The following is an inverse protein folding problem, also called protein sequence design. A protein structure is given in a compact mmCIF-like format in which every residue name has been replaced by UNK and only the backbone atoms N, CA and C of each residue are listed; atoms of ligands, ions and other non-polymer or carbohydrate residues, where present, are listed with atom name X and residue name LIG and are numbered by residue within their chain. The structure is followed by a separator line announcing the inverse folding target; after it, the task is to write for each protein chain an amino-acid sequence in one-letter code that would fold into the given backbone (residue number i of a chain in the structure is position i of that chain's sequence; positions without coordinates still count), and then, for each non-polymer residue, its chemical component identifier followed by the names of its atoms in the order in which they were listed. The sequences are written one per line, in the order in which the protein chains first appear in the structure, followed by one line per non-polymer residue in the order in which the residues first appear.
data_IF_929061129506
#
_entry.id   IF_929061129506
#
_cell.length_a   1.000
_cell.length_b   1.000
_cell.length_c   1.000
_cell.angle_alpha   90.00
_cell.angle_beta   90.00
_cell.angle_gamma   90.00
#
_symmetry.space_group_name_H-M   'P 1'
#
loop_
_entity.id
_entity.type
_entity.pdbx_description
1 polymer ?
#
# COMPACT_ATOMS: atom_id res chain seq x y z
N UNK A 1 18.45 37.62 -26.20
CA UNK A 1 17.46 36.83 -26.62
C UNK A 1 17.94 35.75 -25.64
N UNK A 2 16.52 36.12 -24.81
CA UNK A 2 16.11 35.59 -23.51
C UNK A 2 15.46 33.48 -23.66
N UNK A 3 15.94 32.70 -23.35
CA UNK A 3 16.23 31.79 -23.66
C UNK A 3 14.67 31.13 -23.11
N UNK A 4 13.62 30.94 -23.59
CA UNK A 4 12.34 30.37 -23.26
C UNK A 4 12.69 29.07 -22.75
N UNK A 5 12.74 29.11 -21.63
CA UNK A 5 13.20 27.14 -21.02
C UNK A 5 11.87 26.44 -21.14
N UNK A 6 11.13 25.72 -21.84
CA UNK A 6 9.89 25.20 -21.69
C UNK A 6 9.82 24.55 -20.40
N UNK A 7 8.54 25.17 -19.56
CA UNK A 7 8.21 24.50 -18.49
C UNK A 7 7.72 23.14 -18.42
N UNK A 8 8.80 22.40 -17.49
CA UNK A 8 7.87 21.25 -18.13
C UNK A 8 6.65 20.50 -17.23
N UNK A 9 5.64 20.09 -17.74
CA UNK A 9 4.53 19.50 -17.23
C UNK A 9 4.87 18.98 -15.98
N UNK A 10 3.24 19.67 -14.58
CA UNK A 10 3.11 19.01 -13.37
C UNK A 10 2.30 18.58 -12.80
N UNK A 11 1.97 18.22 -11.71
CA UNK A 11 0.77 18.12 -10.87
C UNK A 11 1.05 18.32 -9.36
N UNK A 12 -0.17 18.71 -8.87
CA UNK A 12 -0.37 19.30 -7.62
C UNK A 12 -2.02 19.17 -6.73
N UNK A 13 -1.44 18.26 -5.91
CA UNK A 13 -2.63 18.40 -5.12
C UNK A 13 -3.14 19.12 -3.67
N UNK A 14 -4.70 19.55 -4.76
CA UNK A 14 -5.59 20.68 -3.82
C UNK A 14 -5.32 20.52 -2.71
N UNK A 15 -4.90 21.81 -1.59
CA UNK A 15 -4.70 21.54 -0.63
C UNK A 15 -3.51 20.91 -0.01
N UNK A 16 -2.57 20.53 -0.20
CA UNK A 16 -1.59 19.67 0.19
C UNK A 16 -0.45 20.64 -0.72
N UNK A 17 0.85 21.00 -0.03
CA UNK A 17 1.73 21.52 -1.04
C UNK A 17 2.59 20.11 -1.24
N UNK A 18 1.71 19.53 -2.75
CA UNK A 18 2.41 18.46 -3.28
C UNK A 18 2.53 19.16 -4.56
N UNK A 19 3.74 19.48 -5.18
CA UNK A 19 4.16 19.66 -6.53
C UNK A 19 5.44 18.98 -7.17
N UNK A 20 4.95 18.07 -8.36
CA UNK A 20 5.99 17.77 -8.97
C UNK A 20 6.06 17.04 -10.36
N UNK A 21 6.90 17.33 -10.40
CA UNK A 21 7.28 17.51 -12.54
C UNK A 21 6.65 15.30 -12.70
N UNK A 22 5.98 15.55 -13.89
CA UNK A 22 5.87 14.14 -15.10
C UNK A 22 5.97 14.49 -16.15
N UNK A 23 5.85 13.87 -16.89
CA UNK A 23 5.95 13.35 -18.35
C UNK A 23 5.29 13.95 -18.88
N UNK A 24 5.07 14.09 -20.08
CA UNK A 24 4.40 14.51 -20.74
C UNK A 24 3.38 13.71 -21.60
N UNK A 25 3.93 12.33 -21.62
CA UNK A 25 2.58 10.86 -21.87
C UNK A 25 1.56 11.25 -20.95
N UNK A 26 1.69 11.29 -19.23
CA UNK A 26 1.42 11.29 -18.52
C UNK A 26 0.22 12.61 -17.98
N UNK A 27 0.87 13.92 -18.87
CA UNK A 27 0.43 15.50 -18.69
C UNK A 27 -0.94 14.97 -19.87
N UNK A 28 -0.71 14.32 -21.06
CA UNK A 28 -1.42 14.61 -21.93
C UNK A 28 -2.66 13.13 -21.44
N UNK A 29 -2.32 12.31 -21.44
CA UNK A 29 -3.48 11.52 -20.82
C UNK A 29 -4.49 12.08 -19.51
N UNK A 30 -4.02 12.60 -18.60
CA UNK A 30 -4.82 13.07 -17.30
C UNK A 30 -5.85 14.68 -18.12
N UNK A 31 -4.69 15.10 -18.60
CA UNK A 31 -5.63 16.24 -19.78
C UNK A 31 -7.31 15.65 -20.48
N UNK A 32 -6.71 14.66 -21.21
CA UNK A 32 -7.85 14.11 -22.12
C UNK A 32 -8.70 13.05 -21.31
N UNK A 33 -7.96 12.74 -19.78
CA UNK A 33 -9.38 12.11 -19.29
C UNK A 33 -10.99 12.42 -18.95
N UNK A 34 -10.89 14.44 -19.00
CA UNK A 34 -11.78 14.96 -18.97
C UNK A 34 -12.22 14.55 -17.22
N UNK A 35 -11.59 13.70 -16.25
CA UNK A 35 -11.80 13.26 -15.00
C UNK A 35 -12.61 14.30 -14.41
N UNK A 36 -13.54 14.78 -13.56
CA UNK A 36 -14.23 15.24 -12.69
C UNK A 36 -12.92 15.89 -11.27
N UNK A 37 -12.30 14.90 -10.85
CA UNK A 37 -11.17 15.19 -9.76
C UNK A 37 -9.91 15.62 -10.54
N UNK A 38 -9.71 16.19 -11.96
CA UNK A 38 -8.77 17.03 -12.78
C UNK A 38 -9.08 18.27 -12.92
N UNK A 39 -8.47 19.49 -12.50
CA UNK A 39 -8.00 20.92 -13.23
C UNK A 39 -6.99 20.72 -14.16
N UNK A 40 -7.26 21.99 -14.89
CA UNK A 40 -5.98 21.58 -16.07
C UNK A 40 -5.77 23.96 -15.85
N UNK A 41 -4.66 23.62 -15.78
CA UNK A 41 -3.82 25.24 -15.94
C UNK A 41 -3.12 25.45 -16.99
N UNK A 42 -4.02 25.06 -18.28
CA UNK A 42 -2.85 25.04 -19.78
C UNK A 42 -1.77 25.95 -19.76
N UNK A 43 -1.57 27.55 -19.04
CA UNK A 43 -0.71 28.61 -19.06
C UNK A 43 0.29 27.99 -18.44
N UNK A 44 0.12 27.19 -17.63
CA UNK A 44 1.37 27.27 -16.47
C UNK A 44 1.41 25.63 -16.75
N UNK A 45 1.64 25.50 -17.58
CA UNK A 45 1.25 23.96 -18.30
C UNK A 45 1.20 22.58 -16.84
N UNK A 46 0.31 23.24 -16.23
CA UNK A 46 0.33 22.29 -14.71
C UNK A 46 -1.39 21.58 -14.55
N UNK A 47 -1.30 20.51 -13.66
CA UNK A 47 -2.70 19.82 -13.65
C UNK A 47 -2.80 19.89 -12.00
N UNK A 48 -4.40 20.14 -11.62
CA UNK A 48 -4.11 20.19 -9.94
C UNK A 48 -5.05 19.07 -10.10
N UNK A 49 -5.03 17.69 -8.81
CA UNK A 49 -5.87 17.10 -8.66
C UNK A 49 -6.82 17.25 -7.23
N UNK A 50 -8.10 17.35 -7.88
CA UNK A 50 -8.99 18.46 -6.63
C UNK A 50 -9.17 17.24 -5.58
N UNK A 51 -8.99 18.14 -4.18
CA UNK A 51 -9.19 17.14 -2.69
C UNK A 51 -10.15 15.88 -2.51
N UNK A 52 -11.28 16.31 -3.36
CA UNK A 52 -12.75 15.52 -3.45
C UNK A 52 -11.51 13.98 -4.20
N UNK A 53 -10.99 14.02 -4.63
CA UNK A 53 -10.33 12.61 -4.81
C UNK A 53 -9.76 11.88 -3.62
N UNK A 54 -8.81 12.46 -2.85
CA UNK A 54 -8.46 11.87 -1.51
C UNK A 54 -8.96 12.46 -0.09
N UNK A 55 -10.01 12.10 -0.13
CA UNK A 55 -11.12 12.23 0.94
C UNK A 55 -10.85 10.75 1.49
N UNK A 56 -11.08 11.18 3.21
CA UNK A 56 -10.81 10.02 3.61
C UNK A 56 -12.46 8.33 3.10
N UNK A 57 -13.21 9.20 2.69
CA UNK A 57 -14.34 7.86 2.55
C UNK A 57 -13.65 7.39 0.73
N UNK A 58 -12.38 7.58 0.90
CA UNK A 58 -11.91 7.06 -0.81
C UNK A 58 -10.36 6.55 -0.53
N UNK A 59 -10.24 5.99 0.97
CA UNK A 59 -9.40 5.16 1.41
C UNK A 59 -9.26 4.18 1.36
N UNK A 60 -8.76 3.21 1.14
CA UNK A 60 -8.22 1.49 1.20
C UNK A 60 -8.52 1.51 3.09
N UNK A 61 -9.02 0.36 3.35
CA UNK A 61 -8.70 0.56 5.00
C UNK A 61 -7.86 -0.88 5.01
N UNK A 62 -6.90 -0.47 6.09
CA UNK A 62 -6.13 -1.52 6.51
C UNK A 62 -6.55 -2.61 7.11
N UNK A 63 -6.61 -3.97 6.61
CA UNK A 63 -7.56 -5.50 6.93
C UNK A 63 -6.21 -6.28 7.82
N UNK A 64 -6.97 -7.22 8.53
CA UNK A 64 -6.74 -8.50 9.25
C UNK A 64 -7.37 -9.67 7.77
N UNK A 65 -6.21 -10.44 7.26
CA UNK A 65 -7.04 -11.26 6.41
C UNK A 65 -6.65 -12.54 7.08
N UNK A 66 -5.92 -12.81 7.72
CA UNK A 66 -5.59 -14.37 8.58
C UNK A 66 -5.17 -14.37 9.80
N UNK A 67 -5.78 -15.25 10.70
CA UNK A 67 -5.02 -15.67 11.88
C UNK A 67 -4.12 -16.90 11.35
N UNK A 68 -2.88 -17.35 11.79
CA UNK A 68 -2.29 -18.87 11.61
C UNK A 68 -1.85 -18.81 13.10
N UNK A 69 -1.69 -20.34 12.78
CA UNK A 69 -1.24 -20.63 14.17
C UNK A 69 -0.11 -22.13 13.54
N UNK A 70 0.94 -22.02 14.09
CA UNK A 70 1.87 -22.98 13.19
C UNK A 70 2.26 -23.92 14.66
N UNK A 71 2.91 -25.32 14.44
CA UNK A 71 3.21 -26.23 15.30
C UNK A 71 4.62 -27.11 14.48
N UNK A 72 5.30 -27.72 15.10
CA UNK A 72 6.49 -28.40 14.09
C UNK A 72 5.94 -29.08 12.51
N UNK A 73 4.91 -29.51 12.67
CA UNK A 73 4.11 -30.15 11.63
C UNK A 73 3.37 -29.63 11.11
N UNK A 74 2.83 -28.80 11.26
CA UNK A 74 1.62 -27.87 10.38
C UNK A 74 1.49 -26.67 10.58
N UNK A 75 0.72 -25.61 9.48
CA UNK A 75 0.29 -24.65 9.72
C UNK A 75 -0.97 -24.37 9.71
N UNK A 76 -1.87 -23.98 10.44
CA UNK A 76 -3.47 -23.88 10.37
C UNK A 76 -3.68 -22.23 10.14
N UNK A 77 -4.42 -22.11 9.35
CA UNK A 77 -4.77 -20.80 8.64
C UNK A 77 -6.42 -20.47 9.06
N UNK A 78 -6.92 -19.73 9.83
CA UNK A 78 -8.06 -19.46 10.25
C UNK A 78 -8.52 -18.22 9.25
N UNK A 79 -9.35 -18.07 8.48
CA UNK A 79 -10.76 -16.75 7.95
C UNK A 79 -11.11 -15.98 9.39
N UNK A 80 -10.50 -14.99 9.37
CA UNK A 80 -11.59 -14.11 10.40
C UNK A 80 -13.27 -13.75 10.06
N UNK A 81 -13.83 -13.61 10.92
CA UNK A 81 -15.48 -13.52 11.37
C UNK A 81 -15.43 -11.80 10.49
N UNK A 82 -16.01 -11.69 9.15
CA UNK A 82 -16.44 -10.51 8.79
C UNK A 82 -17.14 -9.40 9.53
N UNK A 83 -16.81 -8.77 9.69
CA UNK A 83 -17.53 -7.54 11.10
C UNK A 83 -17.51 -6.11 10.84
N UNK A 84 -17.59 -6.15 9.42
CA UNK A 84 -17.99 -4.68 9.01
C UNK A 84 -18.42 -4.17 7.70
N UNK A 85 -19.72 -3.56 6.83
CA UNK A 85 -20.38 -3.52 5.77
C UNK A 85 -19.21 -2.88 4.86
N UNK A 86 -18.24 -2.63 5.35
CA UNK A 86 -17.37 -1.34 5.01
C UNK A 86 -16.17 -2.11 3.92
N UNK A 87 -16.64 -3.86 4.20
CA UNK A 87 -16.09 -4.93 3.95
C UNK A 87 -16.65 -5.73 3.07
N UNK A 88 -17.64 -5.47 2.87
CA UNK A 88 -19.26 -6.26 2.30
C UNK A 88 -18.47 -6.83 1.13
N UNK A 89 -17.75 -6.13 -0.11
CA UNK A 89 -17.39 -6.71 -1.43
C UNK A 89 -16.12 -6.99 -1.57
N UNK A 90 -15.31 -6.92 -0.43
CA UNK A 90 -14.19 -7.84 -0.29
C UNK A 90 -14.04 -9.37 -0.82
N UNK A 91 -13.24 -9.74 -2.04
CA UNK A 91 -12.67 -10.90 -2.16
C UNK A 91 -12.31 -11.91 -1.35
N UNK A 92 -11.72 -11.33 -0.12
CA UNK A 92 -11.18 -12.18 0.96
C UNK A 92 -12.59 -12.12 2.21
N UNK A 93 -12.19 -12.63 2.84
CA UNK A 93 -12.46 -12.98 4.34
C UNK A 93 -11.85 -11.40 5.01
N UNK A 94 -12.09 -10.32 5.20
CA UNK A 94 -11.30 -9.67 6.08
C UNK A 94 -11.77 -8.95 6.86
N UNK A 95 -11.27 -8.49 7.81
CA UNK A 95 -12.04 -8.04 9.21
C UNK A 95 -10.83 -6.37 9.35
N UNK A 96 -11.57 -5.48 10.00
CA UNK A 96 -10.59 -4.83 9.73
C UNK A 96 -9.38 -4.59 10.98
N UNK A 97 -8.56 -4.04 11.54
CA UNK A 97 -7.57 -3.91 12.12
C UNK A 97 -7.98 -3.54 13.60
N UNK A 98 -7.92 -4.70 14.34
CA UNK A 98 -8.18 -4.02 16.03
C UNK A 98 -7.00 -3.88 16.85
N UNK A 99 -7.01 -2.40 17.22
CA UNK A 99 -6.36 -1.78 17.92
C UNK A 99 -5.16 -2.73 19.24
N UNK A 100 -6.07 -3.27 19.93
CA UNK A 100 -5.66 -4.23 21.18
C UNK A 100 -5.47 -5.39 20.87
N UNK A 101 -5.69 -6.56 19.84
CA UNK A 101 -5.28 -7.63 19.81
C UNK A 101 -4.07 -8.10 20.81
N UNK A 102 -4.44 -9.19 21.15
CA UNK A 102 -3.23 -9.45 22.75
C UNK A 102 -2.40 -10.25 21.78
N UNK A 103 -2.30 -10.77 20.75
CA UNK A 103 -1.24 -11.72 19.95
C UNK A 103 -0.24 -10.90 19.09
N UNK A 104 0.90 -11.32 18.71
CA UNK A 104 2.14 -10.72 17.71
C UNK A 104 1.30 -11.06 16.74
N UNK A 105 1.75 -10.19 15.80
CA UNK A 105 1.02 -9.98 13.98
C UNK A 105 2.03 -9.93 12.91
N UNK A 106 1.98 -10.52 11.98
CA UNK A 106 2.87 -10.46 10.77
C UNK A 106 2.02 -9.85 9.86
N UNK A 107 2.97 -8.50 9.69
CA UNK A 107 2.37 -6.99 9.11
C UNK A 107 3.00 -6.98 7.42
N UNK A 108 2.21 -7.16 6.56
CA UNK A 108 2.25 -7.07 5.44
C UNK A 108 2.47 -6.02 5.21
N UNK A 109 3.10 -5.18 4.10
CA UNK A 109 3.38 -3.75 4.21
C UNK A 109 3.26 -3.60 2.55
N UNK A 110 2.29 -3.11 1.82
CA UNK A 110 2.33 -2.73 0.72
C UNK A 110 2.65 -1.02 0.05
N UNK A 111 2.62 -0.36 -0.69
CA UNK A 111 2.71 0.69 -1.20
C UNK A 111 1.39 1.59 -0.71
N UNK A 112 0.48 1.53 -1.68
CA UNK A 112 -0.77 1.75 -2.22
C UNK A 112 -1.78 1.00 -2.67
N UNK A 113 -3.18 1.45 -2.97
CA UNK A 113 -4.02 0.61 -3.31
C UNK A 113 -3.88 0.62 -4.95
N UNK A 114 -4.11 0.08 -5.75
CA UNK A 114 -4.12 -0.17 -7.29
C UNK A 114 -5.91 -0.36 -7.88
N UNK A 115 -6.25 -0.67 -8.99
CA UNK A 115 -7.81 -0.43 -9.66
C UNK A 115 -8.47 -1.47 -8.98
N UNK A 116 -7.69 -2.79 -8.63
CA UNK A 116 -8.85 -4.13 -8.10
C UNK A 116 -9.21 -3.67 -6.36
N UNK A 117 -8.73 -2.63 -6.19
CA UNK A 117 -8.80 -2.59 -4.16
C UNK A 117 -10.42 -1.25 -4.24
N UNK A 118 -10.79 -0.93 -5.64
CA UNK A 118 -11.71 -0.30 -5.67
C UNK A 118 -12.85 -0.98 -6.51
N UNK A 119 -14.16 -0.75 -6.06
CA UNK A 119 -14.97 -1.47 -7.21
C UNK A 119 -14.77 -0.16 -8.92
N UNK A 120 -15.56 -1.73 -9.65
CA UNK A 120 -15.53 -1.01 -11.01
C UNK A 120 -16.74 -0.13 -11.24
N UNK A 121 -16.47 1.00 -10.83
CA UNK A 121 -17.73 1.99 -10.99
C UNK A 121 -16.89 3.58 -11.50
N UNK A 122 -17.00 3.98 -12.61
CA UNK A 122 -16.64 4.85 -13.42
C UNK A 122 -17.01 6.50 -12.89
N UNK A 123 -18.43 6.48 -12.15
CA UNK A 123 -18.88 7.31 -11.53
C UNK A 123 -18.12 7.70 -10.15
N UNK A 124 -17.86 6.61 -9.31
CA UNK A 124 -17.42 6.70 -8.12
C UNK A 124 -16.35 5.75 -7.36
N UNK A 125 -15.13 6.29 -6.99
CA UNK A 125 -14.37 5.94 -6.38
C UNK A 125 -15.01 5.19 -4.90
N UNK A 126 -14.90 3.89 -5.27
CA UNK A 126 -15.54 3.22 -3.63
C UNK A 126 -14.52 1.82 -3.42
N UNK A 127 -13.91 1.97 -1.93
CA UNK A 127 -12.53 1.67 -1.72
C UNK A 127 -13.45 0.05 -1.16
N UNK A 128 -12.69 -1.03 -1.52
CA UNK A 128 -12.65 -2.64 -1.45
C UNK A 128 -12.23 -2.88 0.14
N UNK A 129 -10.86 -3.01 -0.15
CA UNK A 129 -10.19 -3.60 0.82
C UNK A 129 -8.45 -3.64 0.07
N UNK A 130 -7.03 -3.41 0.63
CA UNK A 130 -6.29 -3.83 0.22
C UNK A 130 -5.80 -5.17 -0.54
N UNK A 131 -4.89 -5.00 -1.57
CA UNK A 131 -4.72 -6.77 -2.23
C UNK A 131 -5.70 -7.38 -2.89
N UNK A 132 -6.62 -7.00 -3.20
CA UNK A 132 -7.85 -7.31 -4.04
C UNK A 132 -8.00 -7.93 -5.13
N UNK A 133 -6.54 -7.89 -5.68
CA UNK A 133 -6.28 -8.85 -7.29
C UNK A 133 -5.67 -9.39 -7.11
N UNK A 134 -4.58 -9.60 -7.90
CA UNK A 134 -3.54 -10.34 -7.96
C UNK A 134 -2.54 -10.34 -6.84
N UNK A 135 -2.32 -9.21 -6.70
CA UNK A 135 -1.94 -9.25 -5.07
C UNK A 135 -1.81 -10.20 -3.96
N UNK A 136 -3.02 -10.07 -3.92
CA UNK A 136 -4.09 -10.59 -2.41
C UNK A 136 -4.10 -12.44 -3.02
N UNK A 137 -4.36 -12.89 -3.97
CA UNK A 137 -4.33 -14.42 -4.42
C UNK A 137 -3.14 -14.77 -4.19
N UNK A 138 -1.90 -13.75 -4.83
CA UNK A 138 -0.44 -14.33 -4.45
C UNK A 138 0.16 -14.37 -3.14
N UNK A 139 -0.54 -13.41 -2.08
CA UNK A 139 -0.04 -13.51 -0.89
C UNK A 139 -0.98 -14.90 -0.09
N UNK A 140 -2.22 -15.14 -0.60
CA UNK A 140 -2.99 -16.14 0.02
C UNK A 140 -2.49 -17.42 -0.26
N UNK A 141 -1.99 -17.43 -1.67
CA UNK A 141 -1.47 -18.66 -2.24
C UNK A 141 -0.11 -19.10 -1.51
N UNK A 142 0.54 -18.25 -1.04
CA UNK A 142 1.83 -18.84 -0.57
C UNK A 142 2.19 -18.05 0.73
N UNK A 143 0.84 -17.88 1.64
CA UNK A 143 1.32 -17.80 3.22
C UNK A 143 1.72 -19.14 4.30
N UNK A 144 1.42 -20.04 3.51
CA UNK A 144 2.04 -21.61 4.31
C UNK A 144 3.35 -21.38 3.72
N UNK A 145 4.24 -20.94 2.69
CA UNK A 145 5.25 -21.18 2.25
C UNK A 145 6.18 -19.76 3.32
N UNK A 146 5.61 -18.61 3.33
CA UNK A 146 5.72 -17.92 4.16
C UNK A 146 6.09 -18.11 5.73
N UNK A 147 5.10 -18.54 6.07
CA UNK A 147 5.22 -19.73 7.56
C UNK A 147 6.49 -19.74 7.63
N UNK A 148 6.90 -21.09 6.51
CA UNK A 148 7.60 -21.61 6.60
C UNK A 148 9.12 -21.24 6.66
N UNK A 149 9.38 -19.91 5.59
CA UNK A 149 10.11 -19.08 5.56
C UNK A 149 10.68 -18.51 6.60
N UNK A 150 9.76 -17.77 7.74
CA UNK A 150 9.92 -17.10 8.75
C UNK A 150 10.72 -18.33 10.23
N UNK A 151 9.98 -19.40 10.09
CA UNK A 151 10.54 -20.54 10.87
C UNK A 151 12.09 -20.60 10.35
N UNK A 152 12.47 -20.61 9.23
CA UNK A 152 13.68 -20.78 9.06
C UNK A 152 14.84 -19.65 9.38
N UNK A 153 13.88 -18.05 9.34
CA UNK A 153 14.39 -17.11 10.32
C UNK A 153 14.54 -17.51 12.29
N UNK A 154 13.70 -18.33 12.67
CA UNK A 154 13.80 -18.87 14.08
C UNK A 154 12.76 -17.37 14.57
N UNK A 155 12.05 -16.95 14.01
CA UNK A 155 10.70 -15.73 14.18
C UNK A 155 9.69 -15.84 14.66
N UNK A 156 8.74 -17.34 14.06
CA UNK A 156 7.99 -17.80 14.44
C UNK A 156 7.84 -18.73 15.73
N UNK A 157 6.65 -18.49 16.68
CA UNK A 157 6.65 -19.44 17.81
C UNK A 157 5.67 -20.52 17.54
N UNK A 158 5.69 -21.57 18.16
CA UNK A 158 5.30 -22.88 17.70
C UNK A 158 3.73 -22.77 18.87
N UNK A 159 2.70 -22.47 18.32
CA UNK A 159 1.19 -22.91 19.05
C UNK A 159 0.81 -21.41 19.45
N UNK A 160 1.51 -20.28 18.71
CA UNK A 160 1.33 -18.90 19.02
C UNK A 160 0.60 -18.29 17.78
N UNK A 161 -0.91 -17.97 18.19
CA UNK A 161 -1.77 -17.57 17.11
C UNK A 161 -1.43 -16.07 16.47
N UNK A 162 -0.93 -16.33 15.55
CA UNK A 162 -0.34 -14.66 14.85
C UNK A 162 -1.53 -14.01 14.13
N UNK A 163 -1.62 -13.08 14.07
CA UNK A 163 -2.58 -12.29 13.40
C UNK A 163 -1.79 -11.53 11.75
N UNK A 164 -2.10 -12.09 10.52
CA UNK A 164 -1.64 -11.29 9.71
C UNK A 164 -1.89 -10.21 9.04
N UNK A 165 -1.70 -9.53 8.66
CA UNK A 165 -2.69 -7.92 8.55
C UNK A 165 -1.54 -7.25 7.22
N UNK A 166 -2.66 -6.83 5.83
CA UNK A 166 -2.48 -6.45 5.31
C UNK A 166 -2.41 -4.86 5.39
N UNK A 167 -1.64 -4.18 4.85
CA UNK A 167 -1.36 -2.54 5.02
C UNK A 167 -0.56 -2.17 3.84
N UNK A 168 -1.50 -1.00 3.40
CA UNK A 168 -0.90 0.15 2.40
C UNK A 168 -0.31 1.27 3.43
N UNK A 169 0.83 1.50 3.16
CA UNK A 169 1.69 2.47 3.75
C UNK A 169 0.52 3.88 2.89
N UNK A 170 0.52 4.19 2.05
CA UNK A 170 -0.58 5.48 1.56
C UNK A 170 -1.73 4.44 0.96
N UNK A 171 -3.08 4.72 1.76
CA UNK A 171 -3.99 4.31 1.78
C UNK A 171 -5.11 4.89 0.64
N UNK A 172 -4.25 5.88 -0.46
CA UNK A 172 -4.89 6.22 -1.88
C UNK A 172 -4.27 5.84 -2.75
N UNK A 173 -4.76 5.75 -4.04
CA UNK A 173 -4.46 5.31 -4.63
C UNK A 173 -3.30 6.24 -5.74
N UNK A 174 -2.27 6.28 -5.68
CA UNK A 174 -1.62 7.27 -6.26
C UNK A 174 -0.84 7.09 -6.95
N UNK A 175 -1.39 6.13 -7.77
CA UNK A 175 -0.77 5.71 -9.50
C UNK A 175 -2.09 6.39 -10.40
N UNK A 176 -3.48 6.57 -9.65
CA UNK A 176 -4.03 8.03 -10.14
C UNK A 176 -4.94 7.11 -11.47
N UNK A 177 -4.94 5.59 -11.43
CA UNK A 177 -5.56 4.82 -12.35
C UNK A 177 -6.69 5.07 -12.95
N UNK A 178 -8.01 5.40 -11.47
CA UNK A 178 -9.06 5.81 -11.83
C UNK A 178 -9.44 7.07 -12.72
N UNK A 179 -8.66 7.80 -12.87
CA UNK A 179 -8.15 9.16 -13.39
C UNK A 179 -8.22 8.96 -15.21
N UNK A 180 -6.83 8.21 -15.31
CA UNK A 180 -6.11 8.20 -16.59
C UNK A 180 -6.12 6.97 -17.19
N UNK A 181 -6.80 5.60 -16.47
CA UNK A 181 -7.62 4.45 -17.14
C UNK A 181 -6.46 3.71 -18.02
N UNK A 182 -5.08 3.76 -17.61
CA UNK A 182 -3.84 3.05 -18.15
C UNK A 182 -3.46 1.99 -17.41
N UNK A 183 -3.03 1.06 -17.92
CA UNK A 183 -2.16 0.45 -17.37
C UNK A 183 -0.73 0.93 -16.78
N UNK A 184 -0.20 -0.19 -15.48
CA UNK A 184 1.13 0.38 -14.65
C UNK A 184 2.29 0.23 -15.18
N UNK A 185 2.67 1.08 -16.19
CA UNK A 185 3.61 0.96 -17.01
C UNK A 185 5.15 1.75 -16.54
N UNK A 186 6.19 1.99 -17.10
CA UNK A 186 7.15 2.78 -16.19
C UNK A 186 6.25 4.31 -15.55
N UNK A 187 5.75 4.77 -16.90
CA UNK A 187 5.59 6.53 -17.09
C UNK A 187 4.59 6.41 -15.87
N UNK A 188 3.37 5.46 -15.70
CA UNK A 188 2.84 5.56 -14.57
C UNK A 188 3.27 4.94 -12.95
N UNK A 189 4.20 3.92 -12.77
CA UNK A 189 4.80 3.39 -12.05
C UNK A 189 5.89 4.95 -11.46
N UNK A 190 6.71 5.44 -12.10
CA UNK A 190 7.18 6.99 -11.61
C UNK A 190 5.96 8.02 -11.35
N UNK A 191 5.28 8.40 -11.97
CA UNK A 191 3.83 8.80 -11.25
C UNK A 191 3.56 8.40 -9.93
N UNK A 192 2.69 7.04 -9.56
CA UNK A 192 2.81 6.33 -8.72
C UNK A 192 3.19 7.07 -7.51
N UNK A 193 5.16 6.26 -7.73
CA UNK A 193 6.13 6.66 -6.64
C UNK A 193 6.23 8.11 -5.93
N UNK A 194 6.21 9.12 -7.35
CA UNK A 194 6.48 10.27 -6.84
C UNK A 194 5.73 11.27 -6.50
N UNK A 195 4.00 10.63 -6.19
CA UNK A 195 2.89 11.09 -5.44
C UNK A 195 2.95 10.47 -4.20
N UNK A 196 3.32 9.40 -4.16
CA UNK A 196 3.63 8.49 -2.60
C UNK A 196 4.52 9.00 -1.96
N UNK A 197 5.35 9.69 -2.81
CA UNK A 197 6.76 10.05 -1.49
C UNK A 197 6.48 11.36 -1.32
N UNK A 198 5.24 12.03 -1.86
CA UNK A 198 4.86 13.44 -1.84
C UNK A 198 4.00 13.38 -0.25
N UNK A 199 2.77 12.29 -0.75
CA UNK A 199 1.92 12.42 0.09
C UNK A 199 2.88 11.73 1.47
N UNK A 200 3.25 10.78 1.11
CA UNK A 200 4.32 9.98 2.71
C UNK A 200 4.82 11.19 3.38
N UNK A 201 5.96 12.66 2.76
CA UNK A 201 6.61 13.39 3.35
C UNK A 201 5.99 14.70 3.56
N UNK A 202 5.02 14.46 3.04
CA UNK A 202 3.93 16.55 2.88
C UNK A 202 2.78 16.49 3.44
N UNK A 203 2.52 15.33 4.02
CA UNK A 203 0.95 15.02 4.84
C UNK A 203 1.37 14.18 5.52
N UNK A 204 1.48 15.06 7.14
CA UNK A 204 1.92 14.03 8.30
C UNK A 204 0.77 13.36 8.64
N UNK A 205 -0.59 13.25 8.19
CA UNK A 205 -1.90 12.51 8.53
C UNK A 205 -1.68 11.41 8.30
N UNK A 206 -0.79 10.88 6.54
CA UNK A 206 -0.98 10.24 6.13
C UNK A 206 0.09 8.87 6.81
N UNK A 207 1.34 9.83 7.13
CA UNK A 207 2.27 8.62 7.67
C UNK A 207 1.88 8.37 9.61
N UNK A 208 1.01 9.74 9.72
CA UNK A 208 0.44 9.25 11.42
C UNK A 208 -0.52 8.07 11.55
N UNK A 209 -1.31 7.75 10.54
CA UNK A 209 -2.46 6.68 10.51
C UNK A 209 -0.99 5.54 10.13
N UNK A 210 -0.82 5.05 9.20
CA UNK A 210 0.62 4.35 9.13
C UNK A 210 0.75 3.80 10.35
N UNK A 211 1.69 4.87 11.11
CA UNK A 211 2.49 4.46 12.50
C UNK A 211 0.98 4.03 13.45
N UNK A 212 -0.25 4.42 13.37
CA UNK A 212 -0.69 4.01 14.78
C UNK A 212 -1.03 2.57 14.49
N UNK A 213 -0.83 2.19 12.93
CA UNK A 213 -1.25 0.72 13.02
C UNK A 213 -0.10 0.04 12.95
N UNK A 214 0.70 0.66 13.44
CA UNK A 214 2.72 -0.40 13.80
C UNK A 214 2.72 0.01 15.25
N UNK A 215 2.40 0.94 15.64
CA UNK A 215 2.49 1.08 16.87
C UNK A 215 2.20 0.22 17.90
N UNK A 216 0.71 -0.27 17.63
CA UNK A 216 0.21 -1.02 18.46
C UNK A 216 0.64 -2.67 18.33
N UNK A 217 1.53 -2.84 17.29
CA UNK A 217 2.08 -4.37 17.53
C UNK A 217 2.78 -4.78 18.76
N UNK A 218 2.61 -5.93 19.04
CA UNK A 218 3.46 -6.84 20.19
C UNK A 218 4.44 -6.37 19.21
N UNK A 219 6.00 -6.73 20.80
CA UNK A 219 6.82 -6.99 21.06
C UNK A 219 7.10 -8.68 20.23
N UNK A 220 8.07 -8.23 19.30
CA UNK A 220 8.49 -9.62 18.75
C UNK A 220 7.38 -9.84 17.22
N UNK A 221 6.50 -9.01 17.24
CA UNK A 221 5.72 -8.86 15.98
C UNK A 221 6.79 -8.84 14.37
N UNK A 222 6.26 -9.70 13.61
CA UNK A 222 7.14 -9.62 12.15
C UNK A 222 6.62 -8.64 11.37
N UNK A 223 7.16 -7.69 10.79
CA UNK A 223 7.11 -6.45 9.36
C UNK A 223 7.67 -7.06 8.61
N UNK A 224 7.02 -6.80 7.23
CA UNK A 224 7.82 -7.48 5.65
C UNK A 224 7.36 -6.55 5.30
N UNK A 225 8.15 -5.61 4.78
CA UNK A 225 8.11 -4.51 3.91
C UNK A 225 8.51 -4.85 2.15
N UNK A 226 7.14 -5.28 1.86
CA UNK A 226 6.87 -5.44 0.50
C UNK A 226 6.63 -4.04 -0.21
N UNK A 227 6.72 -3.45 -0.36
CA UNK A 227 6.64 -2.25 -1.40
C UNK A 227 8.13 -2.02 -2.43
N UNK A 228 7.41 -1.56 -3.20
CA UNK A 228 8.48 -1.75 -4.83
C UNK A 228 10.04 -0.84 -3.97
N UNK A 229 11.28 -1.27 -4.81
CA UNK A 229 12.25 -1.11 -4.03
C UNK A 229 12.37 0.71 -4.43
N UNK A 230 11.71 1.28 -4.67
CA UNK A 230 11.90 3.02 -4.77
C UNK A 230 11.43 3.58 -3.79
N UNK A 231 10.41 2.81 -2.56
CA UNK A 231 9.27 3.02 -1.81
C UNK A 231 10.49 2.63 -0.42
N UNK A 232 10.77 1.17 -0.52
CA UNK A 232 11.28 1.04 1.14
C UNK A 232 11.42 1.38 1.55
N UNK A 233 12.86 2.42 1.45
CA UNK A 233 13.98 3.15 2.15
C UNK A 233 12.77 3.85 3.34
N UNK A 234 12.50 4.16 2.62
CA UNK A 234 11.35 5.62 3.12
C UNK A 234 10.29 5.00 4.46
N UNK A 235 9.54 3.35 4.22
CA UNK A 235 9.01 2.69 5.26
C UNK A 235 9.94 2.26 5.88
N UNK A 236 11.15 1.54 5.85
CA UNK A 236 12.05 1.21 6.94
C UNK A 236 12.61 1.99 7.71
N UNK A 237 12.95 3.26 7.57
CA UNK A 237 13.23 4.24 8.41
C UNK A 237 12.80 4.63 9.26
N UNK A 238 11.00 4.58 9.46
CA UNK A 238 10.36 4.57 10.52
C UNK A 238 10.40 3.02 11.67
N UNK A 239 10.55 2.32 11.19
CA UNK A 239 10.74 1.16 11.64
C UNK A 239 12.21 0.87 12.53
N UNK A 240 13.27 1.58 11.91
CA UNK A 240 15.10 1.01 12.76
C UNK A 240 14.82 1.76 14.22
N UNK A 241 13.87 2.87 14.33
CA UNK A 241 13.85 3.57 15.58
C UNK A 241 13.59 2.29 16.75
N UNK A 242 13.09 1.72 16.45
CA UNK A 242 11.84 0.40 17.11
C UNK A 242 12.80 -0.84 16.85
N UNK A 243 13.86 -1.26 15.98
CA UNK A 243 14.32 -1.94 15.44
C UNK A 243 14.80 -3.59 16.70
N UNK A 244 14.50 -3.29 17.74
CA UNK A 244 14.50 -4.29 19.05
C UNK A 244 12.49 -4.47 18.99
N UNK A 245 12.05 -3.94 18.97
CA UNK A 245 10.46 -4.49 18.96
C UNK A 245 9.85 -5.54 18.12
N UNK A 246 10.76 -5.46 16.90
CA UNK A 246 10.21 -5.80 15.85
C UNK A 246 11.16 -7.37 15.02
N UNK A 247 10.78 -8.08 14.31
CA UNK A 247 11.59 -8.53 13.40
C UNK A 247 11.00 -8.18 12.14
N UNK A 248 11.91 -6.87 11.59
CA UNK A 248 11.84 -6.78 9.72
C UNK A 248 12.36 -7.11 9.51
N UNK A 249 11.71 -7.32 7.91
CA UNK A 249 12.13 -7.70 6.82
C UNK A 249 11.67 -7.33 5.28
N UNK A 250 12.81 -7.63 4.52
CA UNK A 250 12.15 -6.49 2.91
C UNK A 250 11.50 -8.03 2.41
N UNK A 251 11.12 -7.70 1.33
CA UNK A 251 10.40 -8.76 0.30
C UNK A 251 10.60 -8.23 -0.75
N UNK A 252 10.24 -8.88 -2.37
CA UNK A 252 9.62 -8.14 -3.37
C UNK A 252 8.12 -7.99 -3.17
N UNK A 253 7.89 -7.32 -3.61
CA UNK A 253 6.39 -7.11 -4.19
C UNK A 253 5.18 -8.50 -4.78
N UNK A 254 4.51 -8.89 -4.48
CA UNK A 254 3.97 -10.02 -4.19
C UNK A 254 3.86 -10.48 -6.16
N UNK A 255 3.52 -9.47 -6.45
CA UNK A 255 2.95 -9.39 -8.22
C UNK A 255 4.48 -9.32 -8.65
N UNK A 256 5.34 -9.45 -8.63
CA UNK A 256 6.63 -9.13 -9.16
C UNK A 256 6.81 -10.94 -9.64
N UNK A 257 8.35 -10.71 -10.32
CA UNK A 257 8.47 -12.02 -11.18
C UNK A 257 9.07 -12.72 -10.75
N UNK A 258 9.83 -12.63 -9.59
CA UNK A 258 10.21 -13.61 -8.55
C UNK A 258 9.45 -13.87 -7.52
N UNK A 259 9.57 -15.19 -6.66
CA UNK A 259 8.17 -15.62 -5.60
C UNK A 259 8.55 -14.25 -4.45
N UNK A 260 7.99 -13.54 -4.12
CA UNK A 260 8.45 -12.97 -2.97
C UNK A 260 8.96 -13.26 -1.61
N UNK A 261 8.38 -14.09 -1.16
CA UNK A 261 8.74 -15.33 -0.01
C UNK A 261 10.13 -15.89 -0.40
N UNK A 262 10.63 -16.26 -1.17
CA UNK A 262 11.90 -16.69 -1.37
C UNK A 262 13.05 -15.06 -1.85
N UNK A 263 12.29 -13.70 -1.95
CA UNK A 263 13.03 -13.07 -1.76
C UNK A 263 13.06 -12.19 -0.33
N UNK A 264 12.70 -12.77 0.92
CA UNK A 264 12.49 -12.41 2.30
C UNK A 264 14.32 -12.52 2.54
N UNK A 265 14.38 -11.10 3.24
CA UNK A 265 15.58 -10.68 3.68
C UNK A 265 15.28 -10.15 5.06
N UNK A 266 16.06 -10.80 6.20
CA UNK A 266 16.16 -10.23 7.84
C UNK A 266 16.67 -8.90 7.32
N UNK A 267 16.43 -7.63 7.98
CA UNK A 267 17.16 -6.53 8.55
C UNK A 267 18.16 -6.49 9.84
N UNK A 268 17.42 -7.23 10.90
CA UNK A 268 17.72 -7.09 11.77
C UNK A 268 18.01 -8.76 12.62
#
# INVERSE_FOLDING_TARGET
MATIIAQKPSIQLEGYPIYTEISDIVYEQLVNSNNKYVQIDSSAHSITIKRSFFKKNKQVQNVTRFFIEANEEEVIIYSPIKNSDILLNSSFDDSLIESNFKNKTIAIILESPHIDEYESNAEKLIPIGPAQGQTGKKIEKNIEKLIERLRDFHVIEDNHLYRINIINAVNFQTSLHYIHEKPLNNYYRELRDKIWLKMWSEIPQIKNEFLKHTSSLKKGSIIINACPKSLKPFVNLEFIQNINKYHLFESNHPTSTENWVDSLFKIN
#
